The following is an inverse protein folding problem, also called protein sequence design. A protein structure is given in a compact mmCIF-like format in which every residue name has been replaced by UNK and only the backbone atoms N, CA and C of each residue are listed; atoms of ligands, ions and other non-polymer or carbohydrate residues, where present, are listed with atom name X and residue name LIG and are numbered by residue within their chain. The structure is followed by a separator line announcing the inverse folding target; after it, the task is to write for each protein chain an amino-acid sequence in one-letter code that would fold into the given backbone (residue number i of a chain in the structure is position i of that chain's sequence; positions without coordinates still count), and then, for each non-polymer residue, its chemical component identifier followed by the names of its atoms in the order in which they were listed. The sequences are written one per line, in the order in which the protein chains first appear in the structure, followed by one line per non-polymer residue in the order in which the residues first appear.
data_IF_380522989844
#
_entry.id   IF_380522989844
#
_cell.length_a   1.000
_cell.length_b   1.000
_cell.length_c   1.000
_cell.angle_alpha   90.00
_cell.angle_beta   90.00
_cell.angle_gamma   90.00
#
_symmetry.space_group_name_H-M   'P 1'
#
loop_
_entity.id
_entity.type
_entity.pdbx_description
1 polymer ?
#
# COMPACT_ATOMS: atom_id res chain seq x y z
N UNK A 1 41.31 59.59 34.53
CA UNK A 1 42.00 60.52 34.51
C UNK A 1 41.29 60.93 33.07
N UNK A 2 39.84 61.99 33.50
CA UNK A 2 39.60 63.10 33.19
C UNK A 2 39.12 63.36 31.90
N UNK A 3 37.94 63.63 31.58
CA UNK A 3 37.43 64.56 31.16
C UNK A 3 37.29 64.69 29.35
N UNK A 4 36.34 65.34 28.80
CA UNK A 4 35.50 66.51 29.11
C UNK A 4 34.14 66.12 28.07
N UNK A 5 32.95 65.89 27.96
CA UNK A 5 31.98 66.99 26.87
C UNK A 5 32.41 68.16 26.42
N UNK A 6 31.80 68.58 25.28
CA UNK A 6 30.82 69.42 24.80
C UNK A 6 29.55 69.29 23.72
N UNK A 7 28.95 69.13 23.63
CA UNK A 7 27.64 70.45 23.66
C UNK A 7 27.37 70.55 21.75
N UNK A 8 26.38 70.46 21.80
CA UNK A 8 25.38 71.40 20.78
C UNK A 8 25.63 71.91 19.40
N UNK A 9 24.22 71.60 18.79
CA UNK A 9 23.61 73.02 18.64
C UNK A 9 22.55 72.18 17.38
N UNK A 10 20.84 72.16 17.25
CA UNK A 10 19.78 72.04 16.62
C UNK A 10 20.55 72.89 15.10
N UNK A 11 19.61 72.35 13.92
CA UNK A 11 18.73 73.24 13.45
C UNK A 11 18.09 72.68 12.61
N UNK A 12 17.01 72.68 12.43
CA UNK A 12 15.95 71.96 11.51
C UNK A 12 15.69 73.17 10.15
N UNK A 13 15.11 71.93 9.48
CA UNK A 13 14.94 72.36 7.86
C UNK A 13 14.01 70.77 7.49
N UNK A 14 12.47 70.89 7.19
CA UNK A 14 11.53 70.83 6.86
C UNK A 14 11.41 70.04 5.26
N UNK A 15 10.09 69.70 4.40
CA UNK A 15 10.44 68.46 4.32
C UNK A 15 10.68 68.27 2.13
N UNK A 16 11.15 66.73 2.41
CA UNK A 16 10.90 66.39 0.94
C UNK A 16 9.86 65.74 0.71
N UNK A 17 8.87 65.77 -0.55
CA UNK A 17 8.04 65.16 -0.67
C UNK A 17 8.45 63.70 -0.68
N UNK A 18 7.76 62.35 -0.72
CA UNK A 18 7.67 61.09 -0.58
C UNK A 18 7.58 60.55 -2.38
N UNK A 19 8.04 60.58 -3.15
CA UNK A 19 7.69 59.75 -4.17
C UNK A 19 7.31 58.37 -4.15
N UNK A 20 5.92 58.05 -3.91
CA UNK A 20 5.86 56.33 -3.63
C UNK A 20 5.62 55.63 -5.26
N UNK A 21 6.58 55.14 -5.52
CA UNK A 21 7.03 54.04 -6.15
C UNK A 21 6.37 53.44 -6.20
N UNK A 22 5.21 52.68 -6.74
CA UNK A 22 4.26 51.70 -6.38
C UNK A 22 4.88 50.56 -7.93
N UNK A 23 5.63 49.92 -7.22
CA UNK A 23 5.84 49.15 -8.28
C UNK A 23 5.48 47.56 -7.74
N UNK A 24 4.17 47.56 -8.75
CA UNK A 24 3.52 46.50 -8.95
C UNK A 24 3.95 45.14 -9.14
N UNK A 25 3.70 44.47 -7.69
CA UNK A 25 4.47 43.09 -7.61
C UNK A 25 3.38 42.01 -8.57
N UNK A 26 3.63 41.82 -9.61
CA UNK A 26 2.43 40.82 -10.27
C UNK A 26 3.27 39.79 -10.01
N UNK A 27 2.55 39.13 -8.45
CA UNK A 27 2.51 38.04 -8.10
C UNK A 27 2.00 36.86 -9.02
N UNK A 28 2.06 36.29 -9.56
CA UNK A 28 1.91 35.01 -9.96
C UNK A 28 1.36 34.40 -9.68
N UNK A 29 -0.47 34.36 -9.32
CA UNK A 29 -1.53 33.52 -8.95
C UNK A 29 -1.02 32.12 -9.34
N UNK A 30 -0.29 31.26 -9.29
CA UNK A 30 -0.31 29.87 -9.30
C UNK A 30 -1.27 29.78 -8.47
N UNK A 31 -2.36 28.96 -9.61
CA UNK A 31 -4.05 29.07 -9.59
C UNK A 31 -3.74 27.90 -8.42
N UNK A 32 -4.54 28.30 -7.34
CA UNK A 32 -4.90 27.04 -6.41
C UNK A 32 -5.75 26.75 -6.57
N UNK A 33 -6.06 25.55 -7.29
CA UNK A 33 -6.63 24.53 -7.64
C UNK A 33 -7.94 24.64 -6.32
N UNK A 34 -9.22 24.63 -6.77
CA UNK A 34 -10.12 24.94 -5.99
C UNK A 34 -9.93 24.08 -4.36
N UNK A 35 -9.14 24.33 -3.45
CA UNK A 35 -9.87 23.00 -2.76
C UNK A 35 -10.83 22.91 -1.70
N UNK A 36 -11.22 21.41 -2.07
CA UNK A 36 -12.44 21.18 -1.56
C UNK A 36 -12.88 21.44 -0.38
N UNK A 37 -14.05 22.17 -0.16
CA UNK A 37 -13.60 22.79 1.81
C UNK A 37 -14.25 21.60 2.53
N UNK A 38 -14.45 19.89 2.05
CA UNK A 38 -14.55 19.31 2.87
C UNK A 38 -12.79 18.55 3.65
N UNK A 39 -11.67 19.18 2.58
CA UNK A 39 -10.65 18.48 2.76
C UNK A 39 -9.79 19.39 4.01
N UNK A 40 -9.11 18.76 4.75
CA UNK A 40 -8.43 19.38 6.14
C UNK A 40 -6.99 19.51 5.65
N UNK A 41 -5.80 19.87 5.22
CA UNK A 41 -4.53 19.86 5.34
C UNK A 41 -3.80 20.67 6.35
N UNK A 42 -2.50 19.20 7.10
CA UNK A 42 -1.95 20.08 8.19
C UNK A 42 -0.61 19.26 8.02
N UNK A 43 -0.09 20.43 8.27
CA UNK A 43 1.80 19.74 8.23
C UNK A 43 2.31 19.60 9.85
N UNK A 44 2.72 18.74 10.21
CA UNK A 44 3.07 18.13 11.95
C UNK A 44 4.38 17.62 11.70
N UNK A 45 5.18 18.51 12.08
CA UNK A 45 6.75 18.06 12.33
C UNK A 45 7.43 17.18 11.13
N UNK A 46 6.76 17.47 9.74
CA UNK A 46 7.01 17.16 8.35
C UNK A 46 6.34 15.70 8.41
N UNK A 47 5.14 15.30 8.95
CA UNK A 47 4.10 14.57 8.32
C UNK A 47 2.80 15.16 8.26
N UNK A 48 2.40 15.01 7.11
CA UNK A 48 1.15 15.58 6.29
C UNK A 48 -0.31 14.75 6.88
N UNK A 49 -1.15 15.54 7.28
CA UNK A 49 -2.16 14.93 7.93
C UNK A 49 -3.51 15.78 6.89
N UNK A 50 -3.84 14.94 6.36
CA UNK A 50 -4.97 14.77 5.30
C UNK A 50 -6.10 14.12 6.08
N UNK A 51 -7.52 15.01 6.25
CA UNK A 51 -8.41 14.45 6.39
C UNK A 51 -9.47 15.34 5.44
N UNK A 52 -10.29 14.13 4.64
CA UNK A 52 -11.43 14.32 3.89
C UNK A 52 -12.43 14.17 4.81
N UNK A 53 -13.43 14.78 4.21
CA UNK A 53 -14.94 14.85 4.34
C UNK A 53 -15.56 13.08 4.78
N UNK A 54 -16.52 13.40 5.62
CA UNK A 54 -17.28 11.75 6.17
C UNK A 54 -18.01 11.28 4.83
N UNK A 55 -18.70 12.11 3.97
CA UNK A 55 -19.76 11.68 2.82
C UNK A 55 -18.98 11.16 1.89
N UNK A 56 -19.92 9.89 1.37
CA UNK A 56 -19.68 9.33 0.43
C UNK A 56 -19.87 9.62 -1.08
N UNK A 57 -18.49 9.56 -1.84
CA UNK A 57 -18.68 10.27 -3.32
C UNK A 57 -18.81 8.88 -4.32
N UNK A 58 -20.01 8.62 -4.78
CA UNK A 58 -19.64 7.67 -5.92
C UNK A 58 -19.18 8.08 -7.12
N UNK A 59 -17.52 7.02 -7.59
CA UNK A 59 -17.24 6.99 -8.70
C UNK A 59 -17.98 6.58 -9.55
N UNK A 60 -17.96 7.78 -10.73
CA UNK A 60 -17.87 6.99 -12.10
C UNK A 60 -17.17 6.21 -13.06
N UNK A 61 -16.56 5.54 -12.72
CA UNK A 61 -15.23 4.82 -12.93
C UNK A 61 -15.99 3.41 -13.65
N UNK A 62 -15.42 3.25 -14.73
CA UNK A 62 -16.10 2.01 -15.34
C UNK A 62 -14.79 1.15 -15.53
N UNK A 63 -15.27 -0.40 -15.59
CA UNK A 63 -13.95 -1.38 -15.42
C UNK A 63 -14.87 -2.09 -16.73
N UNK A 64 -13.23 -2.70 -17.52
CA UNK A 64 -13.64 -3.68 -18.46
C UNK A 64 -12.99 -4.53 -18.75
N UNK A 65 -13.36 -5.80 -18.75
CA UNK A 65 -12.49 -7.10 -18.27
C UNK A 65 -11.65 -7.00 -19.54
N UNK A 66 -10.18 -7.38 -19.85
CA UNK A 66 -9.63 -7.73 -20.65
C UNK A 66 -9.49 -9.33 -21.09
N UNK A 67 -9.22 -10.32 -19.82
CA UNK A 67 -9.65 -11.74 -19.78
C UNK A 67 -9.13 -12.35 -18.49
N UNK A 68 -9.22 -13.36 -18.60
CA UNK A 68 -8.55 -14.05 -16.93
C UNK A 68 -6.57 -13.91 -17.46
N UNK A 69 -6.15 -14.57 -16.36
CA UNK A 69 -4.86 -14.99 -16.33
C UNK A 69 -5.21 -16.40 -17.25
N UNK A 70 -4.53 -17.42 -17.65
CA UNK A 70 -4.68 -18.57 -18.44
C UNK A 70 -3.80 -19.17 -18.60
N UNK A 71 -3.37 -20.62 -18.97
CA UNK A 71 -2.74 -21.27 -19.29
C UNK A 71 -1.91 -21.35 -20.74
N UNK A 72 -1.30 -21.83 -21.25
CA UNK A 72 -0.31 -21.96 -22.22
C UNK A 72 -1.57 -22.05 -23.60
N UNK A 73 -2.56 -22.37 -23.63
CA UNK A 73 -3.58 -22.79 -24.61
C UNK A 73 -4.65 -21.52 -24.51
N UNK A 74 -5.09 -20.86 -23.51
CA UNK A 74 -5.73 -19.89 -23.41
C UNK A 74 -6.95 -19.77 -22.43
N UNK A 75 -7.04 -21.42 -22.23
CA UNK A 75 -8.06 -21.58 -20.95
C UNK A 75 -7.93 -20.86 -19.43
N UNK A 76 -8.97 -20.47 -19.15
CA UNK A 76 -8.93 -19.50 -17.87
C UNK A 76 -8.07 -20.39 -16.42
N UNK A 77 -6.86 -20.06 -15.59
CA UNK A 77 -6.48 -20.93 -14.49
C UNK A 77 -7.35 -20.46 -13.10
N UNK A 78 -7.44 -21.89 -12.95
CA UNK A 78 -8.80 -21.56 -11.82
C UNK A 78 -8.05 -21.47 -10.47
N UNK A 79 -8.50 -21.53 -9.29
CA UNK A 79 -7.28 -21.23 -8.12
C UNK A 79 -8.40 -21.75 -7.24
N UNK A 80 -7.92 -22.27 -6.19
CA UNK A 80 -8.82 -22.27 -5.13
C UNK A 80 -9.73 -21.23 -4.34
N UNK A 81 -10.94 -21.69 -4.35
CA UNK A 81 -11.57 -20.49 -3.23
C UNK A 81 -11.09 -20.57 -2.23
N UNK A 82 -11.16 -21.11 -1.36
CA UNK A 82 -10.46 -22.19 0.03
C UNK A 82 -8.85 -20.87 0.52
N UNK A 83 -8.44 -21.12 -0.17
CA UNK A 83 -7.05 -20.29 0.26
C UNK A 83 -6.99 -18.57 -0.91
N UNK A 84 -6.67 -17.66 0.49
CA UNK A 84 -6.76 -16.34 -0.01
C UNK A 84 -5.95 -16.56 -1.10
N UNK A 85 -6.12 -15.80 -2.40
CA UNK A 85 -5.12 -15.95 -3.44
C UNK A 85 -4.32 -14.65 -3.26
N UNK A 86 -2.53 -14.94 -3.40
CA UNK A 86 -1.26 -14.34 -2.95
C UNK A 86 -0.90 -13.78 -4.44
N UNK A 87 -1.06 -12.83 -4.63
CA UNK A 87 -0.55 -12.16 -6.01
C UNK A 87 0.50 -11.10 -6.07
N UNK A 88 1.80 -11.09 -6.67
CA UNK A 88 2.73 -10.07 -6.84
C UNK A 88 3.00 -9.87 -8.44
N UNK A 89 3.00 -8.29 -8.51
CA UNK A 89 2.83 -7.66 -10.02
C UNK A 89 4.47 -7.41 -10.01
N UNK A 90 5.61 -7.75 -11.01
CA UNK A 90 6.85 -7.44 -11.19
C UNK A 90 6.72 -5.89 -11.95
N UNK A 91 8.05 -5.36 -12.19
CA UNK A 91 7.77 -3.57 -12.44
C UNK A 91 8.33 -4.38 -14.52
N UNK A 92 8.46 -5.32 -14.64
CA UNK A 92 7.66 -6.28 -16.30
C UNK A 92 6.56 -6.50 -16.43
N UNK A 93 5.40 -6.40 -15.33
CA UNK A 93 4.14 -6.63 -15.79
C UNK A 93 3.69 -8.06 -16.05
N UNK A 94 4.73 -8.66 -15.29
CA UNK A 94 4.37 -10.19 -15.20
C UNK A 94 4.01 -10.28 -13.75
N UNK A 95 2.88 -11.36 -13.52
CA UNK A 95 2.13 -11.66 -12.15
C UNK A 95 2.71 -13.09 -11.88
N UNK A 96 2.69 -12.98 -10.53
CA UNK A 96 3.31 -14.11 -9.98
C UNK A 96 1.92 -14.68 -9.06
N UNK A 97 1.78 -15.95 -8.59
CA UNK A 97 0.49 -16.26 -8.31
C UNK A 97 0.86 -17.71 -7.42
N UNK A 98 0.66 -17.66 -5.97
CA UNK A 98 0.98 -19.11 -5.47
C UNK A 98 0.13 -20.20 -6.02
N UNK A 99 -0.06 -20.66 -7.32
CA UNK A 99 -0.59 -22.33 -7.35
C UNK A 99 -0.64 -23.59 -7.01
N UNK A 100 -1.14 -23.36 -5.73
CA UNK A 100 -1.52 -24.74 -4.84
C UNK A 100 -0.35 -24.81 -3.81
N UNK A 101 -0.43 -26.09 -3.25
CA UNK A 101 0.98 -26.14 -2.59
C UNK A 101 1.88 -26.12 -2.16
N UNK A 102 2.32 -26.30 -3.83
CA UNK A 102 4.14 -26.60 -4.29
C UNK A 102 4.45 -25.92 -5.10
N UNK A 103 3.83 -24.70 -5.73
CA UNK A 103 4.09 -24.07 -6.90
C UNK A 103 3.97 -22.45 -6.58
N UNK A 104 4.80 -21.84 -7.64
CA UNK A 104 4.32 -20.26 -8.19
C UNK A 104 4.31 -20.49 -9.46
N UNK A 105 3.56 -19.69 -9.76
CA UNK A 105 2.58 -19.99 -11.02
C UNK A 105 3.33 -18.47 -11.93
N UNK A 106 3.90 -17.76 -12.61
CA UNK A 106 4.66 -16.76 -13.26
C UNK A 106 3.74 -16.77 -14.52
N UNK A 107 2.92 -15.49 -14.64
CA UNK A 107 2.02 -15.32 -16.29
C UNK A 107 2.83 -14.23 -16.49
N UNK A 108 2.60 -13.84 -17.80
CA UNK A 108 3.25 -12.93 -19.10
C UNK A 108 2.70 -12.04 -18.66
N UNK A 109 3.48 -11.14 -19.70
CA UNK A 109 2.51 -9.52 -19.62
C UNK A 109 1.31 -9.70 -19.96
N UNK A 110 1.08 -10.83 -21.16
CA UNK A 110 -0.55 -11.20 -21.94
C UNK A 110 -1.45 -11.90 -20.77
N UNK A 111 -0.60 -11.96 -19.48
CA UNK A 111 -1.58 -13.02 -18.75
C UNK A 111 -1.67 -14.53 -19.16
N UNK A 112 -0.86 -14.74 -20.34
CA UNK A 112 -0.47 -16.29 -19.91
C UNK A 112 0.56 -16.72 -19.00
N UNK A 113 0.36 -18.06 -18.95
CA UNK A 113 1.26 -18.92 -18.17
C UNK A 113 2.78 -19.08 -18.41
N UNK A 114 3.60 -18.69 -18.21
CA UNK A 114 4.86 -18.60 -18.95
C UNK A 114 6.21 -19.45 -18.27
N UNK A 115 5.81 -19.43 -17.16
CA UNK A 115 6.44 -20.51 -16.10
C UNK A 115 5.67 -20.99 -14.82
N UNK A 116 6.30 -22.33 -14.33
CA UNK A 116 6.56 -22.60 -13.17
C UNK A 116 7.28 -22.71 -12.24
N UNK A 117 7.52 -22.21 -11.23
CA UNK A 117 8.50 -22.47 -10.24
C UNK A 117 8.23 -22.88 -9.00
N UNK A 118 9.26 -24.04 -8.48
CA UNK A 118 9.39 -24.98 -7.84
C UNK A 118 8.84 -26.59 -8.17
N UNK A 119 9.06 -27.22 -7.28
CA UNK A 119 8.62 -28.67 -6.84
C UNK A 119 7.96 -28.63 -5.59
N UNK A 120 7.60 -29.93 -5.48
CA UNK A 120 7.43 -30.45 -3.87
C UNK A 120 9.08 -31.02 -3.66
N UNK A 121 9.17 -30.37 -2.16
CA UNK A 121 10.68 -30.56 -1.39
C UNK A 121 11.35 -29.94 -0.42
N UNK A 122 12.10 -30.31 -0.17
CA UNK A 122 12.79 -29.55 0.72
C UNK A 122 14.36 -28.59 0.49
N UNK A 123 15.13 -29.58 -1.23
CA UNK A 123 15.79 -29.16 -1.87
C UNK A 123 16.26 -27.31 -2.48
N UNK A 124 17.15 -27.02 -3.36
CA UNK A 124 17.18 -25.23 -3.57
C UNK A 124 15.99 -24.72 -4.51
N UNK A 125 15.47 -24.17 -4.42
CA UNK A 125 13.58 -23.61 -5.23
C UNK A 125 12.52 -24.79 -5.09
N UNK A 126 12.59 -25.89 -4.66
CA UNK A 126 11.88 -26.53 -3.96
C UNK A 126 10.90 -25.91 -2.79
N UNK A 127 9.18 -25.91 -3.17
CA UNK A 127 8.08 -25.81 -1.59
C UNK A 127 7.76 -26.58 -1.04
N UNK A 128 7.76 -26.66 0.02
CA UNK A 128 7.07 -27.83 1.57
C UNK A 128 5.25 -27.07 0.96
N UNK A 129 5.12 -25.80 1.99
CA UNK A 129 4.21 -24.98 1.72
C UNK A 129 4.09 -23.34 1.68
N UNK A 130 4.47 -23.01 0.17
CA UNK A 130 4.61 -21.65 0.01
C UNK A 130 3.61 -21.02 0.30
N UNK A 131 3.39 -19.52 1.10
CA UNK A 131 2.23 -19.06 1.72
C UNK A 131 2.42 -17.44 1.19
N UNK A 132 3.39 -16.92 0.77
CA UNK A 132 3.79 -15.63 0.40
C UNK A 132 4.52 -14.79 -0.69
N UNK A 133 4.37 -14.57 -0.93
CA UNK A 133 5.25 -13.89 -2.54
C UNK A 133 5.59 -12.10 -2.01
N UNK A 134 7.00 -12.13 -2.34
CA UNK A 134 7.58 -10.40 -1.75
C UNK A 134 8.57 -10.52 -3.31
N UNK A 135 8.68 -9.51 -3.71
CA UNK A 135 9.65 -8.75 -4.27
C UNK A 135 11.10 -7.76 -3.49
N UNK A 136 12.26 -8.18 -3.73
CA UNK A 136 13.45 -7.72 -2.91
C UNK A 136 14.01 -7.05 -4.45
N UNK A 137 14.14 -5.95 -4.29
CA UNK A 137 14.69 -5.73 -5.97
C UNK A 137 14.08 -6.36 -7.19
N UNK A 138 15.40 -7.09 -7.82
CA UNK A 138 15.27 -8.22 -8.92
C UNK A 138 15.13 -9.46 -8.53
N UNK A 139 14.70 -9.92 -7.07
CA UNK A 139 14.67 -11.08 -6.70
C UNK A 139 12.99 -11.23 -6.02
N UNK A 140 12.98 -12.37 -6.67
CA UNK A 140 11.26 -13.48 -6.29
C UNK A 140 11.58 -13.78 -4.88
N UNK A 141 10.83 -13.47 -3.68
CA UNK A 141 10.98 -14.22 -2.39
C UNK A 141 9.52 -14.52 -2.02
N UNK A 142 9.67 -15.97 -1.53
CA UNK A 142 8.43 -16.97 -1.03
C UNK A 142 8.91 -17.21 0.23
N UNK A 143 7.87 -16.96 0.56
CA UNK A 143 7.67 -17.52 2.40
C UNK A 143 7.25 -18.95 2.16
N UNK A 144 8.04 -20.13 2.76
CA UNK A 144 7.73 -21.05 2.79
C UNK A 144 7.77 -21.77 4.21
N UNK A 145 6.45 -22.20 4.79
CA UNK A 145 6.10 -22.42 6.09
C UNK A 145 6.43 -24.15 5.72
N UNK A 146 6.59 -24.79 4.88
CA UNK A 146 6.52 -26.37 5.40
C UNK A 146 8.21 -26.46 5.35
N UNK A 147 9.11 -25.80 4.73
CA UNK A 147 10.31 -25.53 4.73
C UNK A 147 11.05 -24.33 5.49
N UNK A 148 10.23 -23.82 6.73
CA UNK A 148 10.70 -23.06 7.48
C UNK A 148 11.75 -22.03 7.00
N UNK A 149 11.25 -21.48 5.38
CA UNK A 149 12.20 -20.72 5.59
C UNK A 149 11.58 -19.32 4.23
N UNK A 150 12.66 -18.78 3.75
CA UNK A 150 12.17 -17.59 2.76
C UNK A 150 12.98 -18.27 1.36
N UNK A 151 12.69 -18.71 0.74
CA UNK A 151 12.88 -19.60 -0.92
C UNK A 151 13.21 -17.99 -1.38
N UNK A 152 14.08 -17.90 -2.15
CA UNK A 152 15.04 -16.95 -3.13
C UNK A 152 15.04 -17.26 -4.59
N UNK A 153 14.69 -16.63 -5.31
CA UNK A 153 14.72 -16.73 -6.96
C UNK A 153 15.47 -15.30 -7.57
N UNK A 154 16.49 -15.53 -8.26
CA UNK A 154 17.31 -14.22 -8.54
C UNK A 154 16.34 -13.74 -10.04
N UNK A 155 17.12 -12.67 -10.56
CA UNK A 155 16.92 -12.31 -11.84
C UNK A 155 16.24 -13.07 -12.88
N UNK A 156 16.63 -14.02 -13.12
CA UNK A 156 16.73 -15.29 -13.91
C UNK A 156 15.65 -16.45 -13.37
N UNK A 157 15.14 -16.32 -12.42
CA UNK A 157 14.55 -16.94 -11.79
C UNK A 157 14.97 -18.26 -11.58
N UNK A 158 16.41 -18.16 -11.22
CA UNK A 158 17.12 -19.43 -10.64
C UNK A 158 17.53 -19.46 -9.18
N UNK A 159 17.01 -20.53 -8.51
CA UNK A 159 17.12 -20.58 -6.96
C UNK A 159 18.59 -20.19 -6.74
N UNK A 160 18.02 -19.36 -5.53
CA UNK A 160 19.47 -19.01 -5.01
C UNK A 160 19.06 -19.40 -3.07
N UNK A 161 20.49 -19.26 -2.53
CA UNK A 161 20.29 -19.86 -1.06
C UNK A 161 19.29 -19.01 -0.44
N UNK A 162 18.20 -20.24 0.27
CA UNK A 162 17.36 -20.05 0.88
C UNK A 162 17.85 -19.34 2.55
N UNK A 163 16.85 -19.01 3.31
CA UNK A 163 16.78 -18.00 4.27
C UNK A 163 16.26 -18.47 5.38
N UNK A 164 16.93 -19.42 6.71
CA UNK A 164 15.95 -19.93 7.19
C UNK A 164 14.92 -18.58 8.02
N UNK A 165 13.53 -19.00 8.51
CA UNK A 165 12.78 -18.30 9.26
C UNK A 165 12.59 -18.47 10.45
N UNK A 166 13.23 -17.57 11.29
CA UNK A 166 13.29 -17.22 12.69
C UNK A 166 12.06 -17.67 13.00
N UNK A 167 11.28 -18.59 14.41
CA UNK A 167 10.03 -19.17 14.51
C UNK A 167 9.29 -18.12 14.62
N UNK A 168 9.43 -17.05 15.75
CA UNK A 168 8.70 -15.33 15.34
C UNK A 168 8.10 -15.14 14.17
N UNK A 169 8.94 -15.33 12.79
CA UNK A 169 8.27 -14.94 12.04
C UNK A 169 7.82 -15.78 10.95
N UNK A 170 7.39 -17.27 11.10
CA UNK A 170 6.37 -18.21 10.51
C UNK A 170 5.41 -17.69 10.60
N UNK A 171 4.94 -17.04 11.55
CA UNK A 171 3.42 -16.65 11.68
C UNK A 171 2.87 -14.92 11.22
N UNK A 172 4.12 -14.48 10.74
CA UNK A 172 4.38 -13.02 10.13
C UNK A 172 3.63 -12.99 9.10
N UNK A 173 2.88 -11.89 8.44
CA UNK A 173 2.78 -11.20 7.13
C UNK A 173 3.40 -10.31 6.28
N UNK A 174 4.30 -11.18 5.53
CA UNK A 174 5.73 -10.30 4.92
C UNK A 174 5.02 -9.50 3.82
N UNK A 175 5.83 -8.06 4.00
CA UNK A 175 5.54 -7.50 2.82
C UNK A 175 7.17 -6.91 2.65
N UNK A 176 7.11 -7.28 1.43
CA UNK A 176 8.50 -6.73 0.86
C UNK A 176 8.68 -5.43 -0.11
N UNK A 177 9.59 -4.70 0.15
CA UNK A 177 9.70 -3.44 -0.52
C UNK A 177 10.89 -3.41 -1.48
N UNK A 178 11.00 -2.40 -2.68
CA UNK A 178 12.51 -2.83 -3.58
C UNK A 178 12.87 -1.46 -2.64
N UNK A 179 14.07 -1.64 -2.44
CA UNK A 179 14.89 -1.20 -1.47
C UNK A 179 15.61 -2.18 -0.34
N UNK A 180 15.66 -3.69 -0.15
CA UNK A 180 16.22 -4.17 0.21
C UNK A 180 16.11 -4.38 1.54
N UNK A 181 14.95 -3.77 1.97
CA UNK A 181 14.36 -4.02 3.38
C UNK A 181 12.98 -5.12 3.29
N UNK A 182 12.80 -5.70 3.83
CA UNK A 182 11.70 -6.63 4.10
C UNK A 182 10.76 -6.11 5.74
N UNK A 183 9.42 -6.30 5.37
CA UNK A 183 8.51 -5.09 5.99
C UNK A 183 7.61 -6.46 6.44
N UNK A 184 7.19 -6.97 7.72
CA UNK A 184 6.49 -7.92 8.10
C UNK A 184 5.40 -7.30 9.35
N UNK A 185 4.42 -7.86 8.91
CA UNK A 185 3.32 -7.56 10.31
C UNK A 185 3.16 -9.04 11.36
N UNK A 186 3.83 -8.72 12.46
CA UNK A 186 3.80 -9.68 13.21
C UNK A 186 2.54 -9.77 14.19
N UNK A 187 2.33 -10.88 14.18
CA UNK A 187 0.93 -11.29 15.53
C UNK A 187 1.80 -12.21 16.51
N UNK A 188 1.63 -10.98 17.65
CA UNK A 188 1.62 -11.99 18.94
C UNK A 188 0.28 -12.27 19.72
N UNK A 189 0.44 -13.84 19.71
CA UNK A 189 -0.72 -14.24 20.55
C UNK A 189 0.16 -14.63 21.99
N UNK A 190 -1.09 -14.31 22.91
CA UNK A 190 -0.75 -14.14 24.31
C UNK A 190 -1.62 -15.28 24.78
N UNK A 191 -1.34 -16.01 26.00
CA UNK A 191 -2.36 -17.06 26.06
C UNK A 191 -3.48 -17.00 26.91
N UNK A 192 -4.06 -15.86 27.02
CA UNK A 192 -4.93 -15.12 27.46
C UNK A 192 -5.58 -13.76 26.52
N UNK A 193 -6.15 -13.50 25.68
CA UNK A 193 -7.20 -12.68 24.80
C UNK A 193 -6.24 -11.62 24.40
N UNK A 194 -5.15 -11.31 24.59
CA UNK A 194 -4.53 -9.86 24.00
C UNK A 194 -3.78 -10.13 22.81
N UNK A 195 -4.33 -9.69 21.13
CA UNK A 195 -3.64 -9.99 19.96
C UNK A 195 -3.09 -8.81 20.14
N UNK A 196 -2.04 -8.68 19.85
CA UNK A 196 -1.12 -7.47 19.56
C UNK A 196 -0.26 -7.98 18.12
N UNK A 197 -0.53 -6.91 17.18
CA UNK A 197 0.26 -6.76 16.00
C UNK A 197 1.28 -5.63 15.72
N UNK A 198 2.29 -6.07 15.27
CA UNK A 198 3.42 -4.80 15.45
C UNK A 198 4.03 -4.70 13.58
N UNK A 199 3.60 -4.01 13.11
CA UNK A 199 4.58 -3.91 11.65
C UNK A 199 6.17 -3.79 11.92
N UNK A 200 6.76 -4.20 11.63
CA UNK A 200 8.31 -3.91 11.54
C UNK A 200 9.01 -3.99 10.25
N UNK A 201 10.34 -3.51 10.28
CA UNK A 201 11.30 -3.42 9.24
C UNK A 201 12.19 -4.42 9.48
N UNK A 202 12.39 -4.94 8.82
CA UNK A 202 14.12 -6.22 8.67
C UNK A 202 14.18 -7.23 9.46
N UNK A 203 14.17 -6.95 10.48
CA UNK A 203 14.44 -7.82 11.72
C UNK A 203 13.52 -7.67 13.08
N UNK A 204 13.49 -8.51 13.55
CA UNK A 204 12.91 -8.50 15.34
C UNK A 204 13.20 -7.44 15.95
N UNK A 205 14.81 -7.31 15.89
CA UNK A 205 15.53 -6.58 16.65
C UNK A 205 14.98 -4.78 16.32
N UNK A 206 14.37 -4.28 15.51
CA UNK A 206 13.91 -3.14 15.11
C UNK A 206 12.82 -2.74 15.72
N UNK A 207 13.05 -1.46 16.33
CA UNK A 207 11.52 -0.96 16.93
C UNK A 207 10.45 -1.04 16.06
N UNK A 208 9.42 -1.22 16.47
CA UNK A 208 7.57 -0.94 15.52
C UNK A 208 7.69 -0.17 15.02
N UNK A 209 7.11 0.40 13.81
CA UNK A 209 6.55 1.50 13.31
C UNK A 209 5.27 1.53 13.70
N UNK A 210 4.39 0.55 14.03
CA UNK A 210 3.08 0.69 14.68
C UNK A 210 3.04 -0.89 15.31
N UNK A 211 2.32 -0.03 16.21
CA UNK A 211 1.96 -1.19 17.27
C UNK A 211 0.13 -1.24 17.37
N UNK A 212 -0.59 -2.21 17.35
CA UNK A 212 -2.31 -2.57 17.78
C UNK A 212 -2.16 -3.52 18.85
N UNK A 213 -3.25 -3.20 19.44
CA UNK A 213 -3.22 -3.92 21.06
C UNK A 213 -5.07 -4.34 20.34
N UNK A 214 -5.81 -6.09 20.39
CA UNK A 214 -6.40 -6.68 19.65
C UNK A 214 -6.90 -6.38 18.62
N UNK A 215 -6.09 -5.67 17.45
CA UNK A 215 -6.35 -5.88 16.16
C UNK A 215 -5.34 -5.88 15.69
N UNK A 216 -5.55 -6.69 14.13
CA UNK A 216 -4.53 -6.92 13.30
C UNK A 216 -4.46 -5.64 12.55
N UNK A 217 -3.34 -5.26 12.90
CA UNK A 217 -2.58 -4.17 11.72
C UNK A 217 -2.90 -4.61 9.70
N UNK A 218 -3.53 -3.90 9.49
CA UNK A 218 -3.43 -4.28 7.60
C UNK A 218 -2.70 -3.61 7.14
N UNK A 219 -1.59 -4.11 6.50
CA UNK A 219 -0.35 -3.01 5.82
C UNK A 219 -0.43 -3.68 4.07
N UNK A 220 0.22 -2.90 3.19
CA UNK A 220 0.92 -3.43 2.00
C UNK A 220 1.91 -2.35 1.37
N UNK A 221 2.41 -2.93 0.78
CA UNK A 221 3.43 -2.43 0.80
C UNK A 221 3.56 -2.33 -0.80
N UNK A 222 3.93 -1.16 -1.82
CA UNK A 222 4.64 -1.10 -2.91
C UNK A 222 5.63 -0.02 -3.31
N UNK A 223 7.17 -0.39 -3.78
CA UNK A 223 8.08 0.37 -3.96
C UNK A 223 8.74 0.36 -2.13
N UNK A 224 9.04 1.71 -2.20
CA UNK A 224 9.70 1.99 -0.83
C UNK A 224 8.63 2.68 -0.07
N UNK A 225 7.67 1.90 -0.10
CA UNK A 225 5.98 2.62 0.48
C UNK A 225 5.44 1.87 0.93
N UNK A 226 4.79 2.17 2.50
CA UNK A 226 4.00 1.44 3.17
C UNK A 226 2.85 1.87 3.42
N UNK A 227 2.07 1.56 3.27
CA UNK A 227 0.67 1.97 3.85
C UNK A 227 -0.06 0.48 4.90
N UNK A 228 -0.31 1.85 5.91
CA UNK A 228 -0.87 0.55 7.21
C UNK A 228 -1.98 1.18 7.69
N UNK A 229 -2.81 0.26 8.32
CA UNK A 229 -3.98 1.03 9.27
C UNK A 229 -3.84 0.32 10.42
N UNK A 230 -4.30 0.58 11.80
CA UNK A 230 -4.37 0.09 12.77
C UNK A 230 -5.66 0.58 13.37
N UNK A 231 -6.87 -0.45 13.58
CA UNK A 231 -8.01 -0.20 14.14
C UNK A 231 -7.78 0.64 15.41
N UNK A 232 -9.12 0.64 16.27
CA UNK A 232 -10.42 1.42 15.42
C UNK A 232 -10.50 2.72 14.54
N UNK A 233 -9.84 3.31 14.29
CA UNK A 233 -10.27 4.67 13.93
C UNK A 233 -9.98 4.42 12.23
N UNK A 234 -10.72 4.92 11.14
CA UNK A 234 -10.25 5.35 9.91
C UNK A 234 -9.18 6.26 9.79
N UNK A 235 -8.24 5.48 10.18
CA UNK A 235 -6.59 6.34 9.77
C UNK A 235 -5.81 5.39 8.67
N UNK A 236 -5.61 5.85 7.78
CA UNK A 236 -4.37 5.43 7.20
C UNK A 236 -2.88 5.81 7.30
N UNK A 237 -1.95 5.08 7.72
CA UNK A 237 -0.57 5.73 7.67
C UNK A 237 0.20 5.46 6.70
N UNK A 238 1.02 6.24 5.90
CA UNK A 238 2.34 6.29 4.44
C UNK A 238 3.24 6.54 5.03
N UNK A 239 4.33 5.11 5.18
CA UNK A 239 5.18 5.11 5.73
C UNK A 239 6.41 5.24 4.02
N UNK A 240 7.77 5.73 3.96
CA UNK A 240 8.80 5.43 3.38
C UNK A 240 9.85 5.19 4.18
N UNK A 241 10.26 3.69 3.83
CA UNK A 241 10.82 3.06 5.18
C UNK A 241 10.59 3.30 6.15
N UNK A 242 11.88 3.96 7.67
CA UNK A 242 10.99 3.91 8.90
C UNK A 242 10.46 5.46 9.28
N UNK A 243 10.19 5.88 8.09
CA UNK A 243 9.62 7.39 8.34
C UNK A 243 8.11 7.74 8.16
N UNK A 244 7.32 8.17 8.70
CA UNK A 244 6.41 8.84 8.38
C UNK A 244 5.89 9.68 7.89
N UNK A 245 5.35 9.74 6.75
CA UNK A 245 5.23 11.15 5.44
C UNK A 245 3.80 11.53 5.70
N UNK A 246 3.21 10.71 5.86
CA UNK A 246 1.31 11.39 5.61
C UNK A 246 0.65 10.00 6.56
N UNK A 247 -0.59 10.96 7.07
CA UNK A 247 -1.88 10.13 7.55
C UNK A 247 -3.13 10.88 6.93
N UNK A 248 -3.77 9.70 6.66
CA UNK A 248 -4.63 9.98 5.59
C UNK A 248 -6.17 9.53 6.63
N UNK A 249 -7.48 10.81 6.54
CA UNK A 249 -8.33 10.09 7.93
C UNK A 249 -9.66 10.37 6.80
N UNK A 250 -10.24 9.87 7.45
CA UNK A 250 -11.95 10.07 7.18
C UNK A 250 -12.91 9.96 8.49
N UNK A 251 -13.59 11.29 8.68
CA UNK A 251 -14.35 11.42 9.89
C UNK A 251 -15.61 10.14 9.89
N UNK A 252 -15.28 9.02 9.42
CA UNK A 252 -16.73 8.20 9.23
C UNK A 252 -17.10 7.20 10.59
N UNK A 253 -18.29 7.25 10.72
CA UNK A 253 -18.16 6.33 12.03
C UNK A 253 -17.69 5.16 12.06
N UNK A 254 -16.60 5.31 12.92
CA UNK A 254 -15.08 4.15 13.07
C UNK A 254 -15.93 3.31 14.09
N UNK A 255 -16.95 3.35 14.77
CA UNK A 255 -17.42 1.84 16.24
C UNK A 255 -18.39 0.87 14.62
N UNK A 256 -18.09 1.33 13.27
CA UNK A 256 -19.54 0.72 12.52
C UNK A 256 -19.04 0.88 11.42
N UNK A 257 -17.66 1.06 11.16
CA UNK A 257 -16.74 0.83 9.63
C UNK A 257 -15.28 0.18 9.89
N UNK A 258 -15.02 -0.91 9.77
CA UNK A 258 -13.75 -1.84 9.51
C UNK A 258 -12.76 -1.76 8.18
N UNK A 259 -11.79 -1.21 8.36
CA UNK A 259 -11.07 -1.68 6.99
C UNK A 259 -10.63 -2.70 6.85
N UNK A 260 -10.47 -3.73 5.71
CA UNK A 260 -10.70 -4.97 5.73
C UNK A 260 -9.25 -5.19 5.22
N UNK A 261 -8.86 -4.42 3.77
CA UNK A 261 -8.27 -4.44 2.97
C UNK A 261 -7.22 -3.12 2.33
N UNK A 262 -6.25 -2.99 2.44
CA UNK A 262 -5.59 -1.61 1.72
C UNK A 262 -5.08 -2.26 0.47
N UNK A 263 -4.84 -1.25 -1.06
CA UNK A 263 -3.57 -1.23 -2.00
C UNK A 263 -3.23 -0.34 -2.07
N UNK A 264 -1.86 0.03 -2.77
CA UNK A 264 -1.08 1.18 -2.84
C UNK A 264 -1.01 0.89 -4.39
N UNK A 265 -1.52 1.80 -4.92
CA UNK A 265 -0.37 1.92 -6.55
C UNK A 265 0.47 2.93 -6.62
N UNK A 266 1.46 2.20 -7.26
CA UNK A 266 3.01 3.04 -7.82
C UNK A 266 2.51 4.36 -7.96
N UNK A 267 1.80 4.82 -8.54
CA UNK A 267 1.80 6.37 -8.73
C UNK A 267 1.22 7.13 -7.40
N UNK A 268 0.99 6.26 -6.50
CA UNK A 268 0.28 7.13 -5.15
C UNK A 268 -1.09 6.74 -4.96
N UNK A 269 -2.12 5.95 -5.58
CA UNK A 269 -3.49 6.13 -5.38
C UNK A 269 -3.55 4.94 -4.36
N UNK A 270 -4.43 5.50 -3.51
CA UNK A 270 -4.56 4.32 -2.41
C UNK A 270 -6.25 4.07 -2.28
N UNK A 271 -5.96 2.32 -2.18
CA UNK A 271 -7.42 2.03 -2.16
C UNK A 271 -8.03 1.27 -0.93
N UNK A 272 -8.75 1.95 -0.11
CA UNK A 272 -9.06 1.12 1.36
C UNK A 272 -10.24 0.88 1.13
N UNK A 273 -10.67 -0.98 1.24
CA UNK A 273 -11.51 -1.59 1.50
C UNK A 273 -11.98 -1.49 3.17
N UNK A 274 -13.32 -1.18 2.87
CA UNK A 274 -14.54 -1.24 4.22
C UNK A 274 -15.67 -1.62 4.03
N UNK A 275 -15.91 -1.95 5.20
CA UNK A 275 -17.32 -2.86 5.67
C UNK A 275 -18.37 -1.67 5.78
N UNK A 276 -19.79 -1.88 5.45
CA UNK A 276 -20.63 -0.97 4.94
C UNK A 276 -21.59 -1.33 6.67
N UNK A 277 -22.10 -0.02 7.26
CA UNK A 277 -22.34 -0.20 9.17
C UNK A 277 -23.69 -0.95 8.38
N UNK A 278 -24.52 -2.05 9.20
CA UNK A 278 -25.81 -2.66 8.95
C UNK A 278 -26.10 -3.32 7.93
N UNK A 279 -24.84 -3.91 6.91
CA UNK A 279 -25.28 -4.48 6.01
C UNK A 279 -23.95 -5.67 5.71
N UNK A 280 -24.78 -6.80 6.34
CA UNK A 280 -23.66 -7.82 6.23
C UNK A 280 -23.03 -7.87 4.89
N UNK A 281 -21.73 -8.41 4.85
CA UNK A 281 -20.92 -8.48 3.70
C UNK A 281 -20.79 -8.04 2.56
N UNK A 282 -21.48 -6.46 2.87
CA UNK A 282 -21.12 -5.04 2.09
C UNK A 282 -19.93 -4.49 2.32
N UNK A 283 -19.12 -4.61 0.95
CA UNK A 283 -17.72 -3.70 0.99
C UNK A 283 -17.76 -2.45 0.11
N UNK A 284 -17.65 -1.51 0.42
CA UNK A 284 -16.94 -0.58 -0.16
C UNK A 284 -15.36 -0.39 -0.66
N UNK A 285 -15.33 0.42 -1.81
CA UNK A 285 -13.86 0.90 -2.08
C UNK A 285 -13.58 2.19 -1.96
N UNK A 286 -12.76 2.55 -1.19
CA UNK A 286 -12.65 4.25 -1.32
C UNK A 286 -11.74 4.26 -2.03
N UNK A 287 -11.60 5.09 -2.70
CA UNK A 287 -9.93 5.85 -3.21
C UNK A 287 -9.86 7.15 -2.95
N UNK A 288 -8.62 7.55 -2.62
CA UNK A 288 -7.70 8.64 -2.21
C UNK A 288 -6.75 8.78 -3.37
N UNK A 289 -6.41 9.96 -4.02
CA UNK A 289 -5.44 10.58 -4.83
C UNK A 289 -4.05 10.22 -4.14
N UNK A 290 -2.60 10.76 -4.87
CA UNK A 290 -1.01 10.76 -4.48
C UNK A 290 -1.29 11.52 -3.25
N UNK A 291 -1.58 12.31 -3.24
CA UNK A 291 -1.93 13.64 -2.56
C UNK A 291 -2.64 13.09 -0.99
N UNK A 292 -3.10 12.22 -1.17
CA UNK A 292 -3.67 11.75 -0.36
C UNK A 292 -5.08 11.74 0.35
N UNK A 293 -5.92 12.39 -0.72
CA UNK A 293 -7.18 13.47 -0.86
C UNK A 293 -8.36 12.56 -1.12
N UNK A 294 -9.11 12.34 -0.61
CA UNK A 294 -10.50 11.41 -0.98
C UNK A 294 -11.12 11.49 -2.49
N UNK A 295 -11.07 10.51 -3.38
CA UNK A 295 -11.46 11.37 -4.97
C UNK A 295 -13.04 10.67 -4.99
N UNK A 296 -13.04 9.17 -4.02
CA UNK A 296 -14.83 8.88 -4.06
C UNK A 296 -14.36 7.47 -3.92
N UNK A 297 -15.83 6.84 -4.02
CA UNK A 297 -16.02 5.11 -3.46
C UNK A 297 -16.65 4.75 -4.75
N UNK A 298 -16.17 3.64 -4.53
CA UNK A 298 -16.66 2.22 -5.62
C UNK A 298 -17.50 1.68 -4.84
N UNK A 299 -19.04 1.20 -5.48
CA UNK A 299 -20.20 0.21 -5.16
C UNK A 299 -19.57 -1.32 -5.64
N UNK A 300 -20.00 -2.30 -4.82
CA UNK A 300 -19.93 -3.48 -5.43
C UNK A 300 -17.82 -4.64 -5.50
N UNK A 301 -17.28 -3.84 -5.69
CA UNK A 301 -15.74 -3.97 -5.70
C UNK A 301 -14.79 -4.14 -4.90
N UNK A 302 -13.96 -5.39 -4.61
CA UNK A 302 -13.01 -5.49 -3.55
C UNK A 302 -11.89 -4.72 -4.02
N UNK A 303 -10.63 -4.49 -3.13
CA UNK A 303 -9.03 -3.89 -3.39
C UNK A 303 -8.69 -5.09 -4.49
N UNK A 304 -8.17 -4.32 -5.46
CA UNK A 304 -7.57 -5.18 -6.73
C UNK A 304 -6.24 -6.08 -5.89
N UNK A 305 -6.25 -7.66 -5.94
CA UNK A 305 -5.04 -8.38 -5.83
C UNK A 305 -3.86 -8.02 -6.42
N UNK A 306 -3.82 -7.06 -7.30
CA UNK A 306 -2.30 -6.61 -8.15
C UNK A 306 -2.44 -5.98 -9.27
N UNK A 307 -1.53 -4.69 -9.56
CA UNK A 307 -1.69 -3.52 -9.83
C UNK A 307 -0.24 -3.46 -11.16
N UNK A 308 -0.80 -3.45 -12.15
CA UNK A 308 0.05 -3.85 -13.38
C UNK A 308 1.16 -2.69 -13.91
N UNK A 309 1.73 -2.51 -14.30
CA UNK A 309 2.49 -1.07 -14.90
C UNK A 309 2.15 -0.52 -15.95
N UNK A 310 0.82 -0.92 -16.64
CA UNK A 310 0.49 -0.84 -17.97
C UNK A 310 -1.24 0.23 -17.28
N UNK A 311 -1.26 0.41 -15.77
CA UNK A 311 -2.20 0.42 -14.99
C UNK A 311 -3.50 0.09 -15.52
N UNK A 312 -3.72 -1.45 -15.77
CA UNK A 312 -4.27 -2.62 -15.52
C UNK A 312 -4.24 -2.75 -13.91
N UNK A 313 -5.14 -3.52 -13.38
CA UNK A 313 -5.89 -4.27 -12.40
C UNK A 313 -6.25 -5.65 -12.18
N UNK A 314 -5.68 -6.44 -11.38
CA UNK A 314 -6.27 -8.02 -11.32
C UNK A 314 -7.14 -8.00 -10.23
N UNK A 315 -8.43 -8.54 -10.42
CA UNK A 315 -9.36 -9.04 -9.50
C UNK A 315 -9.79 -10.59 -9.53
N UNK A 316 -9.72 -10.61 -8.21
CA UNK A 316 -10.31 -12.14 -7.80
C UNK A 316 -12.10 -12.31 -8.31
N UNK A 317 -12.16 -13.17 -8.84
CA UNK A 317 -13.87 -13.27 -9.30
C UNK A 317 -14.19 -14.97 -9.28
N UNK A 318 -15.05 -15.23 -8.69
CA UNK A 318 -15.53 -16.12 -8.37
C UNK A 318 -16.13 -16.71 -10.00
N UNK A 319 -15.62 -18.05 -9.85
CA UNK A 319 -16.13 -18.58 -11.20
C UNK A 319 -17.91 -18.51 -11.36
N UNK A 320 -18.30 -18.49 -12.76
CA UNK A 320 -19.97 -18.99 -13.17
C UNK A 320 -20.23 -20.38 -13.18
N UNK A 321 -19.47 -20.74 -13.70
CA UNK A 321 -19.51 -21.92 -14.14
C UNK A 321 -19.02 -23.41 -12.91
N UNK A 322 -19.41 -23.19 -12.25
CA UNK A 322 -18.06 -24.05 -11.13
C UNK A 322 -17.39 -23.45 -9.81
N UNK A 323 -16.69 -24.67 -9.24
CA UNK A 323 -16.02 -24.08 -7.79
C UNK A 323 -14.44 -23.57 -7.94
N UNK A 324 -14.09 -22.68 -7.21
CA UNK A 324 -12.86 -21.69 -7.42
C UNK A 324 -12.72 -20.22 -8.03
N UNK A 325 -11.69 -19.77 -8.22
CA UNK A 325 -12.02 -18.12 -8.53
C UNK A 325 -10.92 -18.06 -9.57
N UNK A 326 -10.99 -17.12 -10.92
CA UNK A 326 -10.37 -16.51 -11.41
C UNK A 326 -9.80 -15.40 -11.27
N UNK A 327 -8.41 -15.28 -11.67
CA UNK A 327 -7.99 -13.39 -11.19
C UNK A 327 -8.24 -13.28 -12.90
N UNK A 328 -8.82 -12.07 -13.07
CA UNK A 328 -9.40 -11.17 -14.35
C UNK A 328 -8.50 -9.90 -14.41
N UNK A 329 -7.71 -9.95 -15.44
CA UNK A 329 -7.29 -8.63 -16.02
C UNK A 329 -8.49 -7.62 -16.39
N UNK A 330 -8.37 -6.31 -15.97
CA UNK A 330 -8.81 -5.26 -16.15
C UNK A 330 -8.51 -3.92 -16.42
N UNK A 331 -9.05 -2.93 -17.37
CA UNK A 331 -8.40 -1.61 -17.72
C UNK A 331 -9.03 -0.74 -16.46
N UNK A 332 -9.21 0.60 -15.95
CA UNK A 332 -9.78 1.50 -15.09
C UNK A 332 -10.04 2.67 -16.13
N UNK A 333 -11.41 3.01 -16.98
CA UNK A 333 -11.62 4.67 -17.08
C UNK A 333 -11.95 5.24 -15.97
N UNK A 334 -11.34 6.30 -15.80
CA UNK A 334 -11.77 6.99 -14.59
C UNK A 334 -12.37 8.43 -15.65
#
# INVERSE_FOLDING_TARGET
VNRRRPSGRRRSGLPVAALVLVTGLLAACRGTEPSDPTVVRADSAGVRLITSGPVDRDLAWSFSEIGPLSDADGNPWVFDAVTPVRVLTDRGGRTYVIGGDTAVLRFGRDGRLDRVLGAPGRGPGAFGRPVRLAAQADTLVVTDLGKGALVRFGPTLDPVADRPLDGALATAEWHAYRGGGLWFVEGIGGEESVRRSRLRADTLASAPLLEAEDATIIAHAEGPRIVAHRPPTYEVRLFEGPRLLAMVRRPVDSAAVAITRLALHKDGTLWVERTVPGVAEAMRLDVFGPDGVYVGTLADRGVPVGLLPNGEVLFVRARADGPGVVIVRTTIRR
#
